data_IF_836497897520
#
_entry.id   IF_836497897520
#
_cell.length_a   1.000
_cell.length_b   1.000
_cell.length_c   1.000
_cell.angle_alpha   90.00
_cell.angle_beta   90.00
_cell.angle_gamma   90.00
#
_symmetry.space_group_name_H-M   'P 1'
#
loop_
_entity.id
_entity.type
_entity.pdbx_description
1 polymer ?
#
# COMPACT_ATOMS: atom_id res chain seq x y z
N UNK A 1 -6.56 6.88 11.09
CA UNK A 1 -7.30 6.60 10.12
C UNK A 1 -8.31 6.01 10.43
N UNK A 2 -9.70 6.43 9.53
CA UNK A 2 -10.77 6.07 10.12
C UNK A 2 -11.00 4.87 9.10
N UNK A 3 -11.87 4.03 9.75
CA UNK A 3 -12.15 2.61 8.93
C UNK A 3 -10.62 1.46 8.01
N UNK A 4 -10.34 0.99 8.70
CA UNK A 4 -8.60 0.53 8.17
C UNK A 4 -8.78 -0.09 7.01
N UNK A 5 -9.71 -1.00 7.18
CA UNK A 5 -9.92 -1.85 5.85
C UNK A 5 -10.34 -1.30 4.49
N UNK A 6 -10.99 -0.14 4.87
CA UNK A 6 -11.64 0.53 3.62
C UNK A 6 -11.88 1.72 4.06
N UNK A 7 -10.85 2.44 4.07
CA UNK A 7 -10.38 3.79 4.78
C UNK A 7 -11.08 5.03 4.13
N UNK A 8 -11.61 5.67 4.73
CA UNK A 8 -12.16 6.97 4.47
C UNK A 8 -11.91 8.33 4.20
N UNK A 9 -11.02 8.50 5.90
CA UNK A 9 -10.09 9.66 5.80
C UNK A 9 -9.02 9.48 6.83
N UNK A 10 -7.97 10.27 6.77
CA UNK A 10 -7.18 10.07 7.43
C UNK A 10 -6.94 11.60 7.85
N UNK A 11 -6.18 11.68 9.58
CA UNK A 11 -5.75 12.83 9.72
C UNK A 11 -4.50 12.86 10.54
N UNK A 12 -3.71 13.94 10.68
CA UNK A 12 -1.91 13.78 11.00
C UNK A 12 -2.13 14.94 12.02
N UNK A 13 -1.56 14.23 13.24
CA UNK A 13 -1.35 15.69 14.18
C UNK A 13 -0.31 15.58 14.46
N UNK A 14 0.05 16.71 15.46
CA UNK A 14 1.68 16.79 16.12
C UNK A 14 1.69 16.30 17.35
N UNK A 15 2.25 16.48 18.23
CA UNK A 15 2.67 16.00 19.63
C UNK A 15 1.74 16.77 20.59
N UNK A 16 1.64 17.59 20.10
CA UNK A 16 0.46 19.01 21.00
C UNK A 16 -0.86 18.67 20.41
N UNK A 17 -1.52 17.67 19.61
CA UNK A 17 -2.65 17.76 19.29
C UNK A 17 -3.02 18.49 18.21
N UNK A 18 -2.53 18.78 17.59
CA UNK A 18 -2.58 20.14 16.65
C UNK A 18 -2.94 19.31 15.31
N UNK A 19 -4.12 19.39 14.66
CA UNK A 19 -4.56 18.47 12.86
C UNK A 19 -3.53 19.40 12.46
N UNK A 20 -2.51 18.53 11.87
CA UNK A 20 -1.36 19.00 10.41
C UNK A 20 -2.05 19.03 9.09
N UNK A 21 -2.48 17.55 9.61
CA UNK A 21 -3.33 17.18 7.77
C UNK A 21 -4.24 16.42 8.22
N UNK A 22 -5.02 16.94 6.90
CA UNK A 22 -6.89 16.27 7.21
C UNK A 22 -7.01 15.53 5.51
N UNK A 23 -7.30 14.39 5.37
CA UNK A 23 -7.48 13.80 4.23
C UNK A 23 -9.05 12.77 3.87
N UNK A 24 -9.83 13.09 2.89
CA UNK A 24 -11.25 12.00 2.75
C UNK A 24 -10.92 11.68 1.35
N UNK A 25 -11.16 10.41 1.13
CA UNK A 25 -11.30 9.67 0.15
C UNK A 25 -12.61 10.36 -1.10
N UNK A 26 -12.15 10.56 -2.13
CA UNK A 26 -13.52 10.84 -3.36
C UNK A 26 -14.19 9.60 -2.84
N UNK A 27 -15.59 9.82 -3.91
CA UNK A 27 -16.59 8.69 -3.90
C UNK A 27 -15.78 7.47 -4.49
N UNK A 28 -16.25 6.55 -4.41
CA UNK A 28 -15.36 4.97 -5.10
C UNK A 28 -16.40 3.80 -4.66
N UNK A 29 -16.57 3.18 -5.71
CA UNK A 29 -17.06 1.95 -5.65
C UNK A 29 -16.29 1.13 -4.72
N UNK A 30 -15.15 0.56 -4.90
CA UNK A 30 -14.69 -0.08 -4.03
C UNK A 30 -12.90 0.20 -3.55
N UNK A 31 -12.63 1.63 -4.66
CA UNK A 31 -10.53 2.06 -4.26
C UNK A 31 -10.28 1.19 -5.53
N UNK A 32 -10.59 -0.08 -5.89
CA UNK A 32 -10.10 -0.94 -6.77
C UNK A 32 -9.81 -0.64 -8.63
N UNK A 33 -10.75 0.55 -8.50
CA UNK A 33 -10.49 1.39 -9.82
C UNK A 33 -9.50 2.12 -10.14
N UNK A 34 -8.44 2.61 -8.97
CA UNK A 34 -7.64 3.41 -9.16
C UNK A 34 -6.12 2.28 -9.80
N UNK A 35 -6.26 1.51 -9.38
CA UNK A 35 -5.39 0.57 -9.24
C UNK A 35 -5.55 0.28 -10.97
N UNK A 36 -6.69 -0.38 -11.66
CA UNK A 36 -6.98 -0.34 -12.89
C UNK A 36 -6.64 0.60 -14.21
N UNK A 37 -7.04 2.06 -13.36
CA UNK A 37 -6.87 2.88 -14.27
C UNK A 37 -5.25 2.90 -14.14
N UNK A 38 -4.41 2.95 -13.10
CA UNK A 38 -2.64 3.05 -13.06
C UNK A 38 -2.16 2.46 -13.92
N UNK A 39 -2.58 1.44 -14.16
CA UNK A 39 -2.21 -0.47 -15.16
C UNK A 39 -2.40 0.39 -16.52
N UNK A 40 -3.74 0.68 -16.79
CA UNK A 40 -3.98 1.16 -18.29
C UNK A 40 -3.14 2.16 -18.14
N UNK A 41 -2.74 3.35 -17.97
CA UNK A 41 -2.40 4.78 -18.14
C UNK A 41 -1.06 4.33 -18.28
N UNK A 42 -0.47 2.79 -18.18
CA UNK A 42 1.08 2.53 -17.87
C UNK A 42 1.33 1.98 -19.19
N UNK A 43 0.48 1.05 -19.65
CA UNK A 43 0.11 -0.08 -20.41
C UNK A 43 -0.31 0.99 -21.77
N UNK A 44 -0.48 1.93 -22.24
CA UNK A 44 -0.24 3.04 -22.90
C UNK A 44 0.60 3.73 -22.79
N UNK A 45 1.52 4.21 -21.89
CA UNK A 45 2.44 4.98 -22.16
C UNK A 45 3.57 4.17 -22.04
N UNK A 46 3.38 2.66 -22.80
CA UNK A 46 4.88 1.82 -22.89
C UNK A 46 5.36 1.60 -22.15
N UNK A 47 5.09 2.24 -20.17
CA UNK A 47 5.67 1.75 -19.37
C UNK A 47 5.94 0.36 -18.94
N UNK A 48 6.99 -0.15 -18.58
CA UNK A 48 7.57 -1.12 -17.66
C UNK A 48 6.55 -1.84 -16.17
N UNK A 49 6.58 -0.69 -15.64
CA UNK A 49 5.99 -0.40 -14.43
C UNK A 49 4.92 0.60 -13.90
N UNK A 50 4.29 0.62 -13.26
CA UNK A 50 3.23 1.64 -12.70
C UNK A 50 3.95 2.85 -12.14
N UNK A 51 4.37 4.17 -12.11
CA UNK A 51 5.03 4.64 -11.66
C UNK A 51 4.72 4.93 -9.81
N UNK A 52 2.85 4.68 -9.75
CA UNK A 52 2.23 4.70 -8.24
C UNK A 52 2.84 3.80 -7.55
N UNK A 53 3.37 2.45 -7.56
CA UNK A 53 4.01 1.47 -7.43
C UNK A 53 5.08 1.13 -8.17
N UNK A 54 6.27 0.82 -8.07
CA UNK A 54 7.00 0.70 -8.89
C UNK A 54 8.09 -0.50 -7.94
N UNK A 55 8.70 -1.80 -9.31
CA UNK A 55 9.17 -2.85 -9.04
C UNK A 55 9.71 -2.71 -7.38
N UNK A 56 10.94 -1.66 -7.20
CA UNK A 56 11.55 -1.29 -6.34
C UNK A 56 10.49 -1.20 -4.96
N UNK A 57 9.36 -0.15 -5.20
CA UNK A 57 8.35 -0.73 -3.99
C UNK A 57 7.65 -1.74 -3.46
N UNK A 58 7.71 -2.88 -4.57
CA UNK A 58 7.02 -4.03 -4.39
C UNK A 58 8.23 -4.60 -3.47
N UNK A 59 9.25 -4.36 -3.97
CA UNK A 59 11.16 -5.22 -3.19
C UNK A 59 11.15 -4.61 -1.96
N UNK A 60 10.95 -3.55 -1.54
CA UNK A 60 10.89 -2.71 -0.54
C UNK A 60 9.69 -2.86 0.77
N UNK A 61 8.79 -3.51 0.02
CA UNK A 61 7.19 -3.90 1.04
C UNK A 61 7.44 -5.03 1.52
N UNK A 62 7.96 -6.06 0.46
CA UNK A 62 8.29 -7.63 0.87
C UNK A 62 9.78 -7.87 1.53
N UNK A 63 10.24 -6.74 1.28
CA UNK A 63 11.70 -7.17 2.57
C UNK A 63 11.32 -6.51 4.28
N UNK A 64 10.37 -5.24 3.88
CA UNK A 64 9.76 -5.18 5.31
C UNK A 64 8.66 -6.32 6.24
N UNK A 65 8.10 -7.18 5.14
CA UNK A 65 7.74 -7.79 5.70
C UNK A 65 8.37 -9.04 5.84
N UNK A 66 9.23 -9.39 5.22
CA UNK A 66 9.80 -11.01 5.57
C UNK A 66 10.81 -10.47 7.10
N UNK A 67 11.41 -8.88 7.29
CA UNK A 67 12.37 -8.77 8.40
C UNK A 67 10.93 -8.72 9.88
N UNK A 68 10.16 -8.37 9.69
CA UNK A 68 8.98 -8.46 10.60
C UNK A 68 8.47 -10.56 10.63
N UNK A 69 8.43 -10.93 9.96
CA UNK A 69 8.13 -12.62 9.92
C UNK A 69 9.36 -13.14 10.32
N UNK A 70 10.93 -12.78 10.31
CA UNK A 70 11.78 -13.11 10.66
C UNK A 70 11.86 -13.11 11.87
N UNK A 71 11.79 -11.71 12.64
CA UNK A 71 11.51 -11.76 13.96
C UNK A 71 11.05 -12.42 14.65
N UNK A 72 9.63 -12.45 14.04
CA UNK A 72 8.55 -13.41 14.70
C UNK A 72 8.65 -14.65 14.69
N UNK A 73 9.96 -15.51 14.29
CA UNK A 73 10.10 -16.72 13.46
C UNK A 73 8.84 -17.61 13.28
N UNK A 74 8.34 -16.82 11.85
CA UNK A 74 6.85 -17.05 11.71
C UNK A 74 7.30 -17.73 10.27
N UNK A 75 6.99 -19.15 9.32
CA UNK A 75 7.47 -19.39 8.41
C UNK A 75 6.03 -20.03 7.81
N UNK A 76 5.85 -20.05 6.18
CA UNK A 76 4.82 -21.22 5.69
C UNK A 76 5.33 -22.67 5.97
N UNK A 77 4.65 -23.11 5.73
CA UNK A 77 4.92 -25.17 5.98
C UNK A 77 5.45 -25.18 4.54
N UNK A 78 5.06 -24.46 3.40
CA UNK A 78 5.40 -24.54 2.08
C UNK A 78 7.01 -24.13 2.11
N UNK A 79 7.99 -23.15 2.82
CA UNK A 79 9.07 -22.58 2.78
C UNK A 79 10.39 -23.81 3.23
N UNK A 80 9.63 -24.89 4.04
CA UNK A 80 10.51 -25.93 4.67
C UNK A 80 10.47 -27.02 3.66
N UNK A 81 9.69 -27.28 2.53
CA UNK A 81 9.78 -27.94 1.72
C UNK A 81 10.61 -27.35 0.19
N UNK A 82 11.20 -26.70 0.31
CA UNK A 82 12.02 -26.10 -0.72
C UNK A 82 13.18 -26.37 -0.49
#
# INVERSE_FOLDING_TARGET
VKDINNYRSYEVYDAQGNCLERSERPEQISGLEYEVEACVHAIQAKKLECPQMTHADTLFMMRILDTVRRTWDMKFPQEETV
#
